data_IF_574099313972
#
_entry.id   IF_574099313972
#
_cell.length_a   1.000
_cell.length_b   1.000
_cell.length_c   1.000
_cell.angle_alpha   90.00
_cell.angle_beta   90.00
_cell.angle_gamma   90.00
#
_symmetry.space_group_name_H-M   'P 1'
#
loop_
_entity.id
_entity.type
_entity.pdbx_description
1 polymer ?
#
# COMPACT_ATOMS: atom_id res chain seq x y z
N UNK A 1 -25.92 1.68 9.41
CA UNK A 1 -25.41 3.08 10.21
C UNK A 1 -24.29 2.93 11.09
N UNK A 2 -23.08 2.31 10.37
CA UNK A 2 -21.61 2.77 11.46
C UNK A 2 -20.38 3.48 10.54
N UNK A 3 -20.73 4.92 11.62
CA UNK A 3 -19.58 5.90 11.07
C UNK A 3 -18.98 6.41 12.23
N UNK A 4 -17.75 5.72 12.14
CA UNK A 4 -16.69 6.31 12.88
C UNK A 4 -15.12 6.74 11.88
N UNK A 5 -15.58 7.84 12.15
CA UNK A 5 -14.26 8.32 10.70
C UNK A 5 -12.96 8.31 11.21
N UNK A 6 -12.19 7.32 10.25
CA UNK A 6 -10.68 7.60 10.59
C UNK A 6 -10.33 8.07 8.96
N UNK A 7 -10.13 9.82 9.59
CA UNK A 7 -9.75 10.67 8.82
C UNK A 7 -8.33 10.15 8.01
N UNK A 8 -7.90 9.82 6.73
CA UNK A 8 -6.70 9.51 6.47
C UNK A 8 -6.02 10.36 6.67
N UNK A 9 -4.57 10.86 7.35
CA UNK A 9 -3.70 11.75 8.04
C UNK A 9 -2.35 10.67 7.41
N UNK A 10 -1.84 11.33 6.25
CA UNK A 10 -0.27 11.42 5.87
C UNK A 10 0.72 11.30 7.31
N UNK A 11 0.94 10.39 7.69
CA UNK A 11 1.57 10.97 8.67
C UNK A 11 2.90 10.62 8.90
N UNK A 12 3.63 12.50 9.29
CA UNK A 12 5.32 12.48 9.08
C UNK A 12 5.88 10.88 9.85
N UNK A 13 6.45 10.15 9.38
CA UNK A 13 7.40 9.15 10.17
C UNK A 13 9.20 9.19 10.06
N UNK A 14 9.64 9.83 10.13
CA UNK A 14 11.15 10.48 10.84
C UNK A 14 11.52 9.08 11.33
N UNK A 15 12.53 8.54 10.46
CA UNK A 15 12.85 7.05 11.22
C UNK A 15 14.42 7.65 11.12
N UNK A 16 14.41 7.68 12.15
CA UNK A 16 16.23 8.35 12.07
C UNK A 16 16.93 7.56 13.42
N UNK A 17 18.22 7.01 13.40
CA UNK A 17 18.95 6.81 14.53
C UNK A 17 20.24 7.30 14.48
N UNK A 18 20.83 6.82 15.59
CA UNK A 18 20.55 5.85 16.58
C UNK A 18 20.36 6.43 18.37
N UNK A 19 19.75 6.98 18.68
CA UNK A 19 20.02 6.45 20.38
C UNK A 19 18.92 7.05 21.08
N UNK A 20 17.48 6.89 20.66
CA UNK A 20 16.28 6.79 21.69
C UNK A 20 15.38 5.72 21.03
N UNK A 21 14.98 5.10 22.14
CA UNK A 21 13.70 4.19 21.95
C UNK A 21 12.57 4.86 21.85
N UNK A 22 11.64 4.42 20.26
CA UNK A 22 10.39 4.99 20.07
C UNK A 22 9.47 5.16 20.79
N UNK A 23 9.00 5.97 21.39
CA UNK A 23 8.19 6.06 22.41
C UNK A 23 6.92 5.94 21.12
N UNK A 24 6.27 4.90 21.06
CA UNK A 24 5.27 4.76 20.29
C UNK A 24 3.84 4.85 22.30
N UNK A 25 2.55 5.59 22.11
CA UNK A 25 2.10 5.40 23.22
C UNK A 25 1.23 4.05 22.73
N UNK A 26 1.33 2.54 23.20
CA UNK A 26 1.25 1.78 23.26
C UNK A 26 -0.24 1.03 24.06
N UNK A 27 -0.95 1.68 24.70
CA UNK A 27 -1.62 0.89 25.90
C UNK A 27 -2.74 1.12 26.05
N UNK A 28 -3.53 1.26 24.47
CA UNK A 28 -4.97 0.88 24.27
C UNK A 28 -4.68 -0.43 23.03
N UNK A 29 -3.87 -0.76 22.95
CA UNK A 29 -3.59 -1.92 22.19
C UNK A 29 -3.96 -3.15 22.06
N UNK A 30 -3.70 -3.45 23.30
CA UNK A 30 -3.03 -4.83 23.89
C UNK A 30 -4.58 -5.77 23.81
N UNK A 31 -5.45 -5.42 24.71
CA UNK A 31 -7.19 -5.76 24.32
C UNK A 31 -7.50 -6.21 23.06
N UNK A 32 -7.44 -5.31 22.70
CA UNK A 32 -8.36 -5.16 21.26
C UNK A 32 -7.40 -7.00 20.77
N UNK A 33 -5.63 -6.26 20.61
CA UNK A 33 -5.51 -7.77 20.02
C UNK A 33 -5.98 -9.38 20.41
N UNK A 34 -6.32 -9.05 21.68
CA UNK A 34 -6.61 -10.74 22.37
C UNK A 34 -7.78 -11.06 21.28
N UNK A 35 -9.18 -10.03 21.52
CA UNK A 35 -10.54 -10.96 20.76
C UNK A 35 -10.83 -10.90 19.19
N UNK A 36 -9.46 -9.97 18.65
CA UNK A 36 -8.70 -10.16 16.98
C UNK A 36 -8.14 -11.37 16.90
N UNK A 37 -7.53 -11.66 17.25
CA UNK A 37 -6.83 -13.09 17.50
C UNK A 37 -7.40 -14.23 16.97
N UNK A 38 -8.15 -14.83 17.65
CA UNK A 38 -8.95 -15.80 17.58
C UNK A 38 -10.16 -16.15 16.91
N UNK A 39 -10.57 -14.95 16.53
CA UNK A 39 -12.04 -14.85 15.12
C UNK A 39 -10.66 -15.28 13.94
N UNK A 40 -9.88 -14.34 13.54
CA UNK A 40 -8.65 -14.37 12.60
C UNK A 40 -8.41 -15.76 12.57
N UNK A 41 -6.98 -16.33 13.17
CA UNK A 41 -7.17 -17.22 13.28
C UNK A 41 -7.83 -18.67 12.82
N UNK A 42 -9.33 -18.43 13.21
CA UNK A 42 -10.44 -19.27 12.36
C UNK A 42 -11.12 -19.27 11.18
N UNK A 43 -10.76 -17.88 10.80
CA UNK A 43 -11.31 -17.88 9.21
C UNK A 43 -9.84 -17.10 8.19
N UNK A 44 -9.00 -17.29 8.65
CA UNK A 44 -7.35 -16.50 8.03
C UNK A 44 -6.99 -17.69 6.87
N UNK A 45 -7.37 -19.10 6.78
CA UNK A 45 -7.45 -19.91 5.63
C UNK A 45 -8.16 -19.97 4.68
N UNK A 46 -9.39 -19.59 5.03
CA UNK A 46 -10.47 -19.23 4.27
C UNK A 46 -10.39 -17.67 3.21
N UNK A 47 -10.06 -16.89 3.79
CA UNK A 47 -9.92 -15.36 3.81
C UNK A 47 -8.49 -15.72 2.65
N UNK A 48 -7.53 -16.81 2.96
CA UNK A 48 -6.45 -16.05 2.48
C UNK A 48 -6.85 -17.52 0.81
N UNK A 49 -7.12 -18.26 0.83
CA UNK A 49 -8.11 -18.84 -0.16
C UNK A 49 -8.68 -18.06 -1.52
N UNK A 50 -9.45 -16.99 -0.62
CA UNK A 50 -10.31 -15.95 -1.31
C UNK A 50 -9.55 -15.36 -2.02
N UNK A 51 -8.16 -14.48 -1.10
CA UNK A 51 -7.68 -13.41 -1.49
C UNK A 51 -6.44 -13.92 -2.40
N UNK A 52 -5.94 -14.79 -2.71
CA UNK A 52 -4.81 -15.52 -3.03
C UNK A 52 -5.76 -15.69 -4.64
N UNK A 53 -6.88 -16.21 -4.87
CA UNK A 53 -7.66 -16.30 -6.18
C UNK A 53 -7.93 -14.82 -7.22
N UNK A 54 -8.66 -14.64 -6.38
CA UNK A 54 -8.93 -12.93 -6.59
C UNK A 54 -8.13 -12.16 -6.80
N UNK A 55 -7.02 -12.07 -5.72
CA UNK A 55 -5.68 -11.31 -6.39
C UNK A 55 -4.52 -11.81 -7.89
N UNK A 56 -5.01 -12.87 -7.99
CA UNK A 56 -4.23 -13.67 -9.66
C UNK A 56 -5.67 -13.21 -10.54
N UNK A 57 -7.03 -12.99 -10.54
CA UNK A 57 -8.10 -12.89 -11.40
C UNK A 57 -7.62 -11.77 -11.78
N UNK A 58 -7.35 -10.50 -10.96
CA UNK A 58 -7.45 -9.09 -10.53
C UNK A 58 -6.22 -8.70 -11.66
N UNK A 59 -5.07 -9.78 -11.60
CA UNK A 59 -3.96 -9.39 -12.60
C UNK A 59 -4.00 -9.52 -13.87
N UNK A 60 -4.87 -10.76 -14.33
CA UNK A 60 -4.87 -11.13 -15.52
C UNK A 60 -6.39 -10.30 -16.24
N UNK A 61 -7.31 -9.96 -15.61
CA UNK A 61 -8.13 -9.05 -15.81
C UNK A 61 -7.52 -7.74 -16.20
N UNK A 62 -6.68 -7.42 -15.12
CA UNK A 62 -5.58 -5.87 -15.79
C UNK A 62 -4.83 -5.96 -16.76
N UNK A 63 -3.93 -7.40 -17.09
CA UNK A 63 -3.60 -7.34 -18.23
C UNK A 63 -4.07 -7.36 -19.70
N UNK A 64 -5.88 -7.66 -19.31
CA UNK A 64 -6.96 -7.87 -20.69
C UNK A 64 -7.30 -6.71 -20.86
N UNK A 65 -7.37 -5.49 -20.03
CA UNK A 65 -8.53 -4.36 -20.18
C UNK A 65 -7.60 -3.20 -19.57
N UNK A 66 -6.42 -3.03 -19.08
CA UNK A 66 -5.62 -1.93 -19.09
C UNK A 66 -4.30 -1.10 -20.29
N UNK A 67 -4.55 -0.23 -20.16
CA UNK A 67 -3.52 -0.07 -21.04
C UNK A 67 -2.20 -0.20 -20.19
N UNK A 68 -0.97 -0.73 -21.37
CA UNK A 68 0.61 -1.20 -20.63
C UNK A 68 1.04 0.73 -20.27
N UNK A 69 1.80 0.48 -19.67
CA UNK A 69 2.63 2.14 -19.33
C UNK A 69 1.63 3.32 -18.59
N UNK A 70 0.60 2.76 -18.29
CA UNK A 70 -0.62 3.65 -17.88
C UNK A 70 -0.94 3.48 -16.89
N UNK A 71 -0.43 3.83 -15.28
CA UNK A 71 -1.10 3.89 -14.34
C UNK A 71 -2.12 4.21 -13.98
N UNK A 72 -3.23 5.39 -14.41
CA UNK A 72 -4.63 5.38 -14.27
C UNK A 72 -5.15 4.73 -14.81
N UNK A 73 -5.13 3.99 -16.28
CA UNK A 73 -5.33 3.02 -17.07
C UNK A 73 -5.61 1.24 -16.28
N UNK A 74 -4.89 1.18 -14.96
CA UNK A 74 -4.33 0.39 -14.78
C UNK A 74 -5.25 0.43 -13.55
N UNK A 75 -5.19 1.54 -12.62
CA UNK A 75 -6.14 1.24 -11.42
C UNK A 75 -7.53 1.44 -12.18
N UNK A 76 -8.39 1.57 -12.68
CA UNK A 76 -9.53 1.88 -12.99
C UNK A 76 -9.67 0.30 -13.48
N UNK A 77 -9.02 0.00 -14.13
CA UNK A 77 -9.25 -1.89 -14.38
C UNK A 77 -9.51 -2.45 -13.04
N UNK A 78 -8.61 -2.67 -12.12
CA UNK A 78 -8.82 -2.91 -10.81
C UNK A 78 -9.98 -2.71 -10.11
N UNK A 79 -10.25 -0.88 -10.19
CA UNK A 79 -11.60 -0.70 -10.03
C UNK A 79 -12.77 -0.93 -10.24
N UNK A 80 -12.50 -1.21 -11.65
CA UNK A 80 -13.64 -2.48 -12.66
C UNK A 80 -14.08 -3.82 -12.14
N UNK A 81 -12.76 -4.63 -11.72
CA UNK A 81 -12.85 -5.53 -11.30
C UNK A 81 -13.21 -5.65 -10.04
N UNK A 82 -12.81 -4.89 -9.07
CA UNK A 82 -13.45 -4.58 -7.43
C UNK A 82 -15.09 -4.51 -7.48
N UNK A 83 -15.52 -4.18 -8.43
CA UNK A 83 -17.11 -3.78 -8.57
C UNK A 83 -17.88 -4.81 -8.50
N UNK A 84 -17.63 -5.98 -8.91
CA UNK A 84 -17.74 -7.44 -8.98
C UNK A 84 -17.67 -8.86 -8.40
N UNK A 85 -15.78 -7.92 -7.68
CA UNK A 85 -15.14 -9.31 -7.03
C UNK A 85 -14.80 -8.35 -5.59
N UNK A 86 -14.65 -9.48 -4.59
CA UNK A 86 -14.54 -8.85 -3.03
C UNK A 86 -12.84 -8.76 -3.09
N UNK A 87 -12.44 -7.44 -2.88
CA UNK A 87 -10.93 -7.04 -3.21
C UNK A 87 -10.62 -5.81 -1.60
N UNK A 88 -9.39 -5.76 -1.26
CA UNK A 88 -9.35 -5.48 -0.02
C UNK A 88 -8.20 -4.01 -0.21
N UNK A 89 -8.70 -2.99 -1.47
CA UNK A 89 -8.27 -2.22 -2.25
C UNK A 89 -8.36 -0.67 -1.14
N UNK A 90 -8.13 0.16 -1.55
CA UNK A 90 -8.12 1.68 -0.61
C UNK A 90 -9.55 1.97 -1.40
N UNK A 91 -10.01 1.76 -2.56
CA UNK A 91 -10.58 2.47 -3.57
C UNK A 91 -10.67 3.90 -3.95
N UNK A 92 -11.82 4.21 -5.08
CA UNK A 92 -12.16 5.54 -5.18
C UNK A 92 -11.63 6.61 -4.54
N UNK A 93 -12.61 6.42 -3.27
CA UNK A 93 -12.99 7.92 -2.13
C UNK A 93 -11.37 8.26 -1.35
N UNK A 94 -11.39 6.78 -0.91
CA UNK A 94 -10.38 7.37 -0.21
C UNK A 94 -8.82 7.76 -0.71
N UNK A 95 -8.50 6.69 -2.09
CA UNK A 95 -7.44 7.31 -2.74
C UNK A 95 -7.42 8.78 -3.27
N UNK A 96 -8.43 9.13 -3.54
CA UNK A 96 -8.47 10.73 -3.96
C UNK A 96 -8.04 11.76 -2.88
N UNK A 97 -8.67 11.23 -1.60
CA UNK A 97 -7.96 12.03 -0.07
C UNK A 97 -6.56 12.15 0.06
N UNK A 98 -5.94 10.88 -0.24
CA UNK A 98 -4.51 10.60 -0.74
C UNK A 98 -4.12 11.26 -1.27
N UNK A 99 -4.16 11.15 -2.67
CA UNK A 99 -3.66 12.31 -4.20
C UNK A 99 -3.60 13.48 -3.72
N UNK A 100 -4.84 13.67 -3.04
CA UNK A 100 -4.49 15.51 -3.26
C UNK A 100 -3.28 15.51 -1.88
N UNK A 101 -3.19 15.44 -1.01
CA UNK A 101 -2.10 15.37 0.41
C UNK A 101 -0.80 14.79 -0.76
N UNK A 102 -0.72 14.00 -1.50
CA UNK A 102 0.43 13.70 -2.03
C UNK A 102 1.16 14.91 -3.28
N UNK A 103 0.12 15.42 -3.83
CA UNK A 103 0.15 16.84 -4.64
C UNK A 103 0.63 17.87 -3.75
N UNK A 104 -0.03 18.18 -2.74
CA UNK A 104 0.17 19.71 -1.72
C UNK A 104 1.70 19.18 -0.96
N UNK A 105 2.36 17.73 -0.91
CA UNK A 105 3.08 17.72 0.01
C UNK A 105 4.51 17.17 -0.81
N UNK A 106 4.53 16.92 -1.94
CA UNK A 106 4.96 16.82 -2.77
C UNK A 106 6.09 15.63 -2.44
N UNK A 107 5.89 14.66 -1.56
CA UNK A 107 6.96 13.69 -1.01
C UNK A 107 8.43 13.01 -1.90
N UNK A 108 9.42 13.34 -1.54
CA UNK A 108 10.74 12.86 -2.20
C UNK A 108 10.73 11.02 -1.86
N UNK A 109 10.38 11.02 -0.45
CA UNK A 109 9.77 9.81 -0.53
C UNK A 109 8.79 9.10 0.55
N UNK A 110 8.43 7.79 -0.36
CA UNK A 110 7.17 7.73 0.45
C UNK A 110 7.03 6.03 0.65
N UNK A 111 6.54 5.55 1.56
CA UNK A 111 6.68 3.97 2.00
C UNK A 111 4.70 3.68 2.10
N UNK A 112 4.97 2.52 1.81
CA UNK A 112 3.37 1.78 2.40
C UNK A 112 3.84 0.47 2.83
N UNK A 113 2.76 0.04 3.63
CA UNK A 113 2.87 -1.44 4.36
C UNK A 113 1.90 -2.56 4.00
N UNK A 114 2.02 -3.51 3.06
CA UNK A 114 0.62 -4.08 2.57
C UNK A 114 0.76 -3.61 0.83
N UNK A 115 1.00 -4.61 0.30
CA UNK A 115 0.84 -4.44 -1.24
C UNK A 115 -0.21 -4.71 -1.84
N UNK A 116 -0.56 -5.95 -1.12
CA UNK A 116 -1.64 -6.79 -1.88
C UNK A 116 -1.40 -7.55 -3.18
N UNK A 117 -2.03 -6.77 -4.05
CA UNK A 117 -2.32 -6.34 -5.96
C UNK A 117 -1.49 -5.56 -6.15
N UNK A 118 -1.24 -4.46 -5.46
CA UNK A 118 -0.44 -3.52 -6.06
C UNK A 118 -1.53 -2.12 -6.42
N UNK A 119 -2.60 -2.13 -5.80
CA UNK A 119 -3.35 -1.00 -6.33
C UNK A 119 -3.16 -0.01 -5.84
N UNK A 120 -2.83 0.14 -4.58
CA UNK A 120 -2.17 1.88 -3.59
C UNK A 120 -1.04 2.08 -3.95
N UNK A 121 -0.20 0.92 -4.82
CA UNK A 121 1.05 1.08 -5.67
C UNK A 121 1.52 2.17 -6.21
N UNK A 122 0.63 1.63 -7.23
CA UNK A 122 0.46 1.72 -8.95
C UNK A 122 -0.61 3.62 -8.76
N UNK A 123 -1.33 3.70 -7.72
CA UNK A 123 -2.00 4.90 -7.86
C UNK A 123 -1.02 5.96 -6.82
N UNK A 124 -0.58 5.80 -5.89
CA UNK A 124 0.34 6.98 -4.85
C UNK A 124 1.66 7.29 -5.60
N UNK A 125 2.44 5.55 -6.08
CA UNK A 125 3.61 6.07 -7.02
C UNK A 125 3.78 6.67 -7.96
N UNK A 126 2.58 6.76 -8.55
CA UNK A 126 2.05 7.92 -9.62
C UNK A 126 1.62 8.94 -9.84
N UNK A 127 1.00 9.13 -8.49
CA UNK A 127 0.64 10.50 -8.11
C UNK A 127 1.79 11.61 -7.47
N UNK A 128 2.65 10.40 -6.73
CA UNK A 128 4.07 10.75 -6.41
C UNK A 128 4.91 11.54 -7.04
N UNK A 129 5.54 10.56 -8.51
CA UNK A 129 5.99 10.98 -9.41
C UNK A 129 5.23 12.14 -10.51
N UNK A 130 4.49 12.16 -10.34
CA UNK A 130 3.42 13.53 -11.16
C UNK A 130 3.95 15.31 -10.25
N UNK A 131 3.84 14.81 -8.90
CA UNK A 131 3.87 16.10 -7.90
C UNK A 131 5.48 16.41 -8.20
N UNK A 132 6.35 15.17 -8.12
CA UNK A 132 7.44 15.38 -8.29
C UNK A 132 8.27 15.92 -9.34
N UNK A 133 7.34 15.67 -10.73
CA UNK A 133 7.68 15.99 -11.59
C UNK A 133 7.26 17.68 -12.42
N UNK A 134 6.43 17.88 -11.71
CA UNK A 134 5.94 19.40 -11.35
C UNK A 134 6.64 20.13 -10.61
N UNK A 135 7.69 19.47 -9.52
CA UNK A 135 8.08 20.53 -8.72
C UNK A 135 9.42 20.68 -8.87
N UNK A 136 10.33 19.35 -9.84
CA UNK A 136 11.47 19.34 -10.29
C UNK A 136 12.35 18.72 -9.59
N UNK A 137 11.65 17.91 -8.54
CA UNK A 137 12.40 16.54 -7.72
C UNK A 137 12.30 15.38 -7.98
N UNK A 138 13.21 15.04 -7.57
CA UNK A 138 13.72 13.71 -7.74
C UNK A 138 12.53 12.70 -6.48
N UNK A 139 11.64 12.10 -6.92
CA UNK A 139 11.02 11.15 -5.71
C UNK A 139 11.29 9.46 -5.99
N UNK A 140 10.56 8.61 -4.53
CA UNK A 140 10.79 7.15 -4.91
C UNK A 140 9.39 6.59 -4.17
N UNK A 141 9.39 5.68 -4.60
CA UNK A 141 7.55 4.67 -3.63
C UNK A 141 8.49 3.40 -3.18
N UNK A 142 8.17 3.32 -1.76
CA UNK A 142 8.78 2.07 -1.42
C UNK A 142 7.53 1.32 -0.99
N UNK A 143 7.36 -0.04 -1.29
CA UNK A 143 5.88 -0.75 -1.24
C UNK A 143 6.29 -2.02 -0.41
N UNK A 144 6.14 -2.40 0.95
CA UNK A 144 6.51 -3.54 1.84
C UNK A 144 5.72 -4.43 2.16
N UNK A 145 5.79 -5.42 1.34
CA UNK A 145 4.79 -6.47 1.59
C UNK A 145 5.18 -7.67 1.79
N UNK A 146 4.87 -8.93 2.91
CA UNK A 146 5.06 -10.35 3.81
C UNK A 146 4.65 -11.35 3.03
N UNK A 147 3.63 -11.14 2.09
CA UNK A 147 3.76 -12.34 1.30
C UNK A 147 4.82 -12.50 0.03
N UNK A 148 5.12 -13.74 -0.31
CA UNK A 148 6.03 -14.02 -1.56
C UNK A 148 5.34 -13.37 -2.51
N UNK A 149 4.13 -14.39 -2.44
CA UNK A 149 3.21 -14.37 -3.74
C UNK A 149 2.25 -13.19 -3.95
N UNK A 150 2.22 -12.04 -2.98
CA UNK A 150 1.62 -10.63 -3.11
C UNK A 150 2.44 -9.99 -3.92
N UNK A 151 3.96 -9.68 -3.18
CA UNK A 151 5.19 -9.35 -3.23
C UNK A 151 4.91 -9.36 -4.90
N UNK A 152 5.28 -10.99 -5.96
CA UNK A 152 5.59 -11.10 -6.93
C UNK A 152 4.78 -10.49 -7.94
N UNK A 153 3.48 -10.15 -7.60
CA UNK A 153 1.88 -9.86 -8.02
C UNK A 153 1.83 -8.17 -8.14
N UNK A 154 2.65 -7.53 -7.02
CA UNK A 154 2.59 -6.27 -7.00
C UNK A 154 3.58 -6.22 -7.91
N UNK A 155 5.07 -6.45 -8.31
CA UNK A 155 5.94 -6.12 -8.99
C UNK A 155 5.14 -6.58 -9.98
N UNK A 156 4.89 -7.15 -10.50
CA UNK A 156 4.20 -7.72 -12.05
C UNK A 156 3.46 -6.54 -12.44
N UNK A 157 2.16 -5.94 -11.32
CA UNK A 157 1.10 -4.40 -11.73
C UNK A 157 1.91 -3.17 -11.57
N UNK A 158 2.95 -3.02 -11.17
CA UNK A 158 3.70 -2.00 -11.41
C UNK A 158 4.94 -1.98 -12.24
N UNK A 159 5.22 -2.98 -12.85
CA UNK A 159 5.68 -3.58 -14.20
C UNK A 159 4.95 -2.81 -15.36
N UNK A 160 3.72 -3.09 -14.93
CA UNK A 160 2.39 -3.36 -16.15
C UNK A 160 2.38 -1.83 -16.14
N UNK A 161 2.02 -1.10 -15.14
CA UNK A 161 1.78 -0.07 -15.03
C UNK A 161 3.29 1.16 -16.05
N UNK A 162 4.15 0.27 -15.75
CA UNK A 162 5.38 1.32 -16.03
C UNK A 162 5.50 2.37 -15.01
N UNK A 163 5.96 1.86 -13.93
CA UNK A 163 6.41 2.36 -12.43
C UNK A 163 7.67 2.02 -11.99
N UNK A 164 8.54 0.87 -12.83
CA UNK A 164 9.80 -0.12 -12.57
C UNK A 164 10.84 1.02 -12.31
N UNK A 165 10.79 2.37 -12.46
CA UNK A 165 11.71 2.88 -12.19
C UNK A 165 11.48 4.36 -10.97
N UNK A 166 10.12 4.10 -10.51
CA UNK A 166 9.58 5.20 -9.41
C UNK A 166 9.25 4.05 -8.24
N UNK A 167 9.09 2.36 -7.92
CA UNK A 167 8.84 1.33 -6.97
C UNK A 167 9.68 0.84 -6.95
N UNK A 168 10.16 0.61 -5.43
CA UNK A 168 10.94 -0.69 -5.08
C UNK A 168 9.70 -2.19 -4.48
N UNK A 169 8.90 -3.06 -4.80
CA UNK A 169 8.43 -3.89 -3.50
C UNK A 169 9.57 -4.43 -3.32
N UNK A 170 9.45 -4.62 -1.82
CA UNK A 170 10.30 -5.32 -0.59
C UNK A 170 9.46 -5.91 -0.16
N UNK A 171 10.21 -7.30 -0.40
CA UNK A 171 9.01 -8.56 0.09
C UNK A 171 9.69 -8.97 1.79
N UNK A 172 9.17 -9.09 2.58
CA UNK A 172 9.35 -8.78 3.75
C UNK A 172 8.62 -8.75 4.96
N UNK A 173 8.80 -8.59 6.07
CA UNK A 173 8.53 -8.08 7.33
C UNK A 173 8.70 -7.03 7.55
N UNK A 174 8.01 -5.36 7.51
CA UNK A 174 8.20 -4.40 7.39
C UNK A 174 9.34 -4.12 8.53
N UNK A 175 9.10 -4.71 9.66
CA UNK A 175 9.97 -4.37 10.85
C UNK A 175 11.65 -4.99 10.04
N UNK A 176 11.70 -6.14 9.78
CA UNK A 176 12.95 -6.62 9.43
C UNK A 176 13.76 -6.37 7.98
N UNK A 177 12.54 -4.88 7.67
CA UNK A 177 13.20 -4.51 6.27
C UNK A 177 12.99 -2.78 5.98
N UNK A 178 13.00 -2.52 7.72
CA UNK A 178 13.46 -0.53 7.70
C UNK A 178 14.76 -0.54 7.20
N UNK A 179 15.52 -0.99 6.92
CA UNK A 179 16.80 -0.91 7.12
C UNK A 179 17.01 -0.05 5.51
N UNK A 180 15.82 -0.92 4.71
CA UNK A 180 15.63 0.36 3.53
C UNK A 180 15.49 1.75 3.06
N UNK A 181 15.01 1.98 4.63
CA UNK A 181 14.23 3.44 4.76
C UNK A 181 15.73 4.24 5.47
N UNK A 182 16.69 3.46 5.83
CA UNK A 182 17.48 4.16 6.54
C UNK A 182 18.72 5.37 5.82
N UNK A 183 18.07 6.20 7.05
CA UNK A 183 18.99 7.54 6.51
C UNK A 183 18.27 8.73 5.29
N UNK A 184 16.61 8.01 5.33
CA UNK A 184 15.43 9.07 4.12
C UNK A 184 14.60 9.54 5.05
N UNK A 185 14.37 10.57 4.92
CA UNK A 185 13.04 11.39 5.04
C UNK A 185 12.12 11.04 4.27
N UNK A 186 11.07 10.73 5.09
CA UNK A 186 9.86 9.30 4.27
C UNK A 186 8.46 10.20 5.04
N UNK A 187 7.89 10.25 4.09
CA UNK A 187 6.62 10.17 4.57
C UNK A 187 5.62 9.43 3.83
N UNK A 188 5.18 8.64 5.37
CA UNK A 188 4.70 7.43 5.10
C UNK A 188 3.12 7.44 5.04
N UNK A 189 2.59 6.49 3.96
CA UNK A 189 1.46 6.62 3.55
C UNK A 189 0.83 5.17 4.31
N UNK A 190 0.42 5.68 6.00
CA UNK A 190 -0.06 4.15 6.62
C UNK A 190 -1.41 3.38 6.05
N UNK A 191 -1.52 3.75 5.17
CA UNK A 191 -3.42 3.55 4.14
C UNK A 191 -3.74 2.02 4.24
N UNK A 192 -2.93 1.24 4.38
CA UNK A 192 -2.98 0.20 4.18
C UNK A 192 -2.27 -1.43 5.60
N UNK A 193 -3.31 -1.04 6.38
CA UNK A 193 -3.15 -2.12 7.49
C UNK A 193 -4.34 -2.72 7.44
N UNK A 194 -4.74 -2.85 6.61
CA UNK A 194 -6.29 -4.30 6.22
C UNK A 194 -5.30 -5.71 5.69
N UNK A 195 -4.07 -5.67 5.74
CA UNK A 195 -3.30 -6.92 5.08
C UNK A 195 -2.07 -7.32 6.09
N UNK A 196 -2.08 -7.28 7.33
CA UNK A 196 -0.91 -7.93 8.23
C UNK A 196 -1.82 -8.25 9.37
N UNK A 197 -2.25 -9.80 9.31
CA UNK A 197 -2.63 -10.51 10.14
C UNK A 197 -2.58 -11.85 9.38
N UNK A 198 -1.25 -12.72 9.85
CA UNK A 198 -1.02 -13.86 9.41
C UNK A 198 -0.26 -14.02 10.48
#
# INVERSE_FOLDING_TARGET
>A
MVSALGIAKISHLIIDTPSSTPRIAMSSFSLFESVTSTITKAVAPLLSGKMQRNSVACLEFVKQNATRNNPASVVAAIDAFAASNTMMNVGAGKGAIVDAEIRQKKPRAMAEIGAYTGYSTVRFASAQREAAKAAGIDSHYYSFEYSPEFAARAREMVSFAGLDDQVTVIQGAFSDQLHHLKGKTVDVSTLTYTAIYY
#
